data_IF_002601045381
#
_entry.id   IF_002601045381
#
_cell.length_a   1.000
_cell.length_b   1.000
_cell.length_c   1.000
_cell.angle_alpha   90.00
_cell.angle_beta   90.00
_cell.angle_gamma   90.00
#
_symmetry.space_group_name_H-M   'P 1'
#
loop_
_entity.id
_entity.type
_entity.pdbx_description
1 polymer ?
#
# COMPACT_ATOMS: atom_id res chain seq x y z
N UNK A 1 -3.69 7.62 17.95
CA UNK A 1 -3.20 6.64 17.32
C UNK A 1 -3.91 5.19 17.22
N UNK A 2 -4.15 4.65 18.64
CA UNK A 2 -4.99 3.39 19.05
C UNK A 2 -6.39 3.14 18.84
N UNK A 3 -7.13 4.34 19.20
CA UNK A 3 -8.39 4.63 18.92
C UNK A 3 -9.34 4.72 17.86
N UNK A 4 -7.95 5.27 16.70
CA UNK A 4 -8.18 5.22 15.36
C UNK A 4 -8.04 3.51 14.82
N UNK A 5 -7.20 3.30 14.99
CA UNK A 5 -6.74 1.67 14.54
C UNK A 5 -7.67 0.86 15.12
N UNK A 6 -8.08 0.95 16.33
CA UNK A 6 -9.18 0.09 16.66
C UNK A 6 -10.66 0.39 16.17
N UNK A 7 -10.78 1.82 15.19
CA UNK A 7 -12.57 2.32 14.92
C UNK A 7 -12.22 1.16 13.34
N UNK A 8 -10.96 1.62 12.44
CA UNK A 8 -10.23 1.07 11.56
C UNK A 8 -10.45 -0.31 11.46
N UNK A 9 -10.35 -1.54 12.32
CA UNK A 9 -10.13 -2.70 12.37
C UNK A 9 -11.63 -3.18 12.52
N UNK A 10 -12.94 -3.04 13.16
CA UNK A 10 -13.95 -2.70 13.80
C UNK A 10 -14.02 -2.64 12.35
N UNK A 11 -13.92 -1.61 11.37
CA UNK A 11 -14.84 -0.87 10.14
C UNK A 11 -14.62 -2.80 8.99
N UNK A 12 -13.31 -2.94 9.32
CA UNK A 12 -12.69 -4.03 7.80
C UNK A 12 -13.14 -5.43 8.19
N UNK A 13 -13.53 -5.40 9.63
CA UNK A 13 -13.80 -7.05 10.16
C UNK A 13 -15.24 -7.26 9.13
N UNK A 14 -16.39 -6.12 8.93
CA UNK A 14 -17.82 -6.37 8.55
C UNK A 14 -17.38 -5.90 6.66
N UNK A 15 -16.01 -5.92 6.35
CA UNK A 15 -15.69 -6.07 4.89
C UNK A 15 -15.49 -6.87 4.03
N UNK A 16 -16.38 -7.87 4.08
CA UNK A 16 -15.94 -9.18 3.34
C UNK A 16 -14.72 -8.99 1.74
N UNK A 17 -15.39 -7.79 1.24
CA UNK A 17 -14.74 -8.14 -0.23
C UNK A 17 -13.06 -7.40 -0.16
N UNK A 18 -13.26 -7.10 1.05
CA UNK A 18 -11.57 -6.64 1.57
C UNK A 18 -10.48 -8.10 2.43
N UNK A 19 -9.36 -8.20 1.60
CA UNK A 19 -8.29 -9.82 1.95
C UNK A 19 -7.20 -8.81 2.74
N UNK A 20 -6.92 -8.05 2.79
CA UNK A 20 -5.78 -7.49 3.40
C UNK A 20 -6.30 -5.66 3.67
N UNK A 21 -5.99 -5.11 4.82
CA UNK A 21 -6.02 -3.73 4.82
C UNK A 21 -4.88 -3.28 6.03
N UNK A 22 -3.98 -1.92 5.40
CA UNK A 22 -3.10 -1.45 5.78
C UNK A 22 -3.20 -0.12 6.11
N UNK A 23 -3.18 0.41 7.27
CA UNK A 23 -2.95 1.82 7.58
C UNK A 23 -1.26 2.25 7.17
N UNK A 24 -1.32 3.11 6.73
CA UNK A 24 0.42 3.78 6.04
C UNK A 24 0.67 5.36 6.19
N UNK A 25 2.06 5.42 5.68
CA UNK A 25 1.80 6.84 5.69
C UNK A 25 2.13 7.55 6.78
N UNK A 26 2.16 9.21 6.60
CA UNK A 26 1.91 10.08 7.62
C UNK A 26 1.63 9.83 9.04
N UNK A 27 0.26 9.15 8.93
CA UNK A 27 -0.19 8.60 10.32
C UNK A 27 0.45 7.53 10.63
N UNK A 28 1.06 6.83 10.19
CA UNK A 28 1.94 5.35 10.97
C UNK A 28 3.16 6.15 11.34
N UNK A 29 3.87 6.99 10.52
CA UNK A 29 5.14 7.31 10.91
C UNK A 29 5.47 8.67 12.63
N UNK A 30 3.96 8.69 13.06
CA UNK A 30 3.91 9.44 13.72
C UNK A 30 3.65 11.12 13.85
N UNK A 31 3.98 11.26 12.44
CA UNK A 31 3.85 12.98 11.78
C UNK A 31 2.63 13.30 12.12
N UNK A 32 1.29 12.25 11.96
CA UNK A 32 0.31 13.09 12.11
C UNK A 32 -0.23 13.81 13.13
N UNK A 33 -0.68 15.14 12.18
CA UNK A 33 -1.17 16.04 12.61
C UNK A 33 -2.85 15.90 12.95
N UNK A 34 -3.65 16.78 13.24
CA UNK A 34 -5.50 16.49 13.42
C UNK A 34 -5.80 16.84 11.81
N UNK A 35 -5.11 17.30 11.29
CA UNK A 35 -5.66 17.32 9.59
C UNK A 35 -5.32 16.61 8.67
N UNK A 36 -4.40 15.59 9.27
CA UNK A 36 -3.27 14.93 8.34
C UNK A 36 -4.09 13.80 7.67
N UNK A 37 -3.94 13.26 6.36
CA UNK A 37 -4.17 12.60 5.47
C UNK A 37 -4.05 11.12 6.04
N UNK A 38 -5.23 10.38 5.99
CA UNK A 38 -5.89 9.05 6.65
C UNK A 38 -5.52 8.13 5.38
N UNK A 39 -4.04 8.02 5.23
CA UNK A 39 -3.79 6.75 4.29
C UNK A 39 -3.88 5.48 4.45
N UNK A 40 -4.90 4.58 3.58
CA UNK A 40 -5.26 3.20 3.42
C UNK A 40 -4.91 1.97 2.81
N UNK A 41 -4.79 1.58 2.64
CA UNK A 41 -3.91 0.48 1.78
C UNK A 41 -5.32 -0.86 1.41
N UNK A 42 -6.30 -1.25 0.70
CA UNK A 42 -6.28 -2.31 0.70
C UNK A 42 -6.29 -3.27 -0.37
N UNK A 43 -6.40 -4.49 -0.08
CA UNK A 43 -6.22 -5.60 -1.50
C UNK A 43 -7.59 -6.05 -1.32
N UNK A 44 -8.16 -6.46 -2.51
CA UNK A 44 -9.45 -6.64 -2.62
C UNK A 44 -9.17 -8.10 -3.44
N UNK A 45 -10.94 -8.99 -3.13
CA UNK A 45 -10.26 -10.25 -3.49
C UNK A 45 -10.27 -10.12 -5.27
N UNK A 46 -9.48 -11.32 -5.52
CA UNK A 46 -8.83 -11.15 -7.06
C UNK A 46 -10.67 -11.72 -7.86
N UNK A 47 -11.61 -11.89 -7.34
CA UNK A 47 -12.57 -12.27 -7.57
C UNK A 47 -13.72 -11.07 -8.54
N UNK A 48 -13.35 -9.94 -7.83
CA UNK A 48 -13.85 -8.93 -8.26
C UNK A 48 -13.18 -8.52 -10.02
N UNK A 49 -13.94 -7.73 -10.57
CA UNK A 49 -13.61 -7.02 -11.81
C UNK A 49 -13.28 -5.64 -11.35
N UNK A 50 -13.12 -5.38 -12.58
CA UNK A 50 -12.04 -3.96 -12.35
C UNK A 50 -13.27 -3.13 -12.11
N UNK A 51 -14.45 -3.06 -12.76
CA UNK A 51 -15.88 -2.06 -12.33
C UNK A 51 -16.63 -2.25 -11.04
N UNK A 52 -16.13 -3.11 -10.68
CA UNK A 52 -16.95 -4.09 -8.99
C UNK A 52 -15.44 -3.38 -7.98
N UNK A 53 -14.50 -3.25 -8.21
CA UNK A 53 -13.49 -2.97 -6.77
C UNK A 53 -13.55 -1.90 -7.27
N UNK A 54 -14.19 -0.66 -8.21
CA UNK A 54 -13.75 1.17 -8.25
C UNK A 54 -14.99 1.35 -7.75
N UNK A 55 -15.87 0.50 -8.02
CA UNK A 55 -17.44 1.38 -7.26
C UNK A 55 -17.73 0.71 -5.87
N UNK A 56 -16.60 -0.17 -5.39
CA UNK A 56 -16.53 -0.31 -4.20
C UNK A 56 -15.34 0.21 -3.34
N UNK A 57 -14.66 0.71 -4.04
CA UNK A 57 -13.67 1.62 -3.62
C UNK A 57 -14.24 2.75 -3.55
N UNK A 58 -14.75 3.34 -4.42
CA UNK A 58 -15.88 4.70 -3.87
C UNK A 58 -16.51 4.43 -2.45
N UNK A 59 -17.43 3.23 -2.80
CA UNK A 59 -18.12 3.28 -1.64
C UNK A 59 -17.35 3.21 -0.29
N UNK A 60 -16.21 2.70 0.18
CA UNK A 60 -15.29 2.25 0.94
C UNK A 60 -14.93 3.65 1.23
N UNK A 61 -14.03 4.78 0.58
CA UNK A 61 -14.35 6.06 0.50
C UNK A 61 -14.85 6.83 1.48
N UNK A 62 -16.51 6.53 0.95
CA UNK A 62 -17.35 7.06 1.82
C UNK A 62 -17.48 6.88 3.28
N UNK A 63 -18.19 5.51 3.09
CA UNK A 63 -17.88 4.65 4.58
C UNK A 63 -16.82 5.01 5.70
N UNK A 64 -15.77 5.49 5.64
CA UNK A 64 -15.05 5.13 5.99
C UNK A 64 -14.85 7.14 6.10
N UNK A 65 -15.18 7.61 5.84
CA UNK A 65 -15.19 9.47 5.93
C UNK A 65 -16.20 9.32 7.00
N UNK A 66 -17.48 8.83 6.71
CA UNK A 66 -18.27 8.96 8.05
C UNK A 66 -17.82 8.12 8.62
N UNK A 67 -17.13 6.76 9.47
CA UNK A 67 -16.59 6.29 10.38
C UNK A 67 -16.22 7.25 11.26
N UNK A 68 -14.61 7.72 10.73
CA UNK A 68 -13.84 8.26 10.55
C UNK A 68 -14.12 9.91 11.03
N UNK A 69 -15.29 10.45 10.90
CA UNK A 69 -15.57 12.08 10.85
C UNK A 69 -14.82 12.77 10.22
N UNK A 70 -14.46 12.32 9.04
CA UNK A 70 -13.25 13.45 8.33
C UNK A 70 -13.61 12.58 6.78
N UNK A 71 -13.32 14.08 5.66
CA UNK A 71 -12.95 14.00 4.40
C UNK A 71 -11.46 13.64 3.50
N UNK A 72 -10.57 13.56 4.72
CA UNK A 72 -9.13 13.62 4.39
C UNK A 72 -8.87 11.75 4.57
N UNK A 73 -9.46 11.12 3.78
CA UNK A 73 -8.83 9.81 3.79
C UNK A 73 -8.22 9.56 2.17
N UNK A 74 -7.36 8.82 1.89
CA UNK A 74 -6.85 8.52 0.86
C UNK A 74 -6.39 6.87 1.01
N UNK A 75 -7.80 6.23 -0.38
CA UNK A 75 -7.87 4.71 -0.16
C UNK A 75 -6.67 4.20 -1.79
N UNK A 76 -5.78 3.55 -0.98
CA UNK A 76 -5.02 2.65 -2.50
C UNK A 76 -5.64 1.02 -2.52
N UNK A 77 -5.61 1.32 -3.33
CA UNK A 77 -5.84 -0.33 -4.07
C UNK A 77 -5.12 -0.82 -4.50
N UNK A 78 -4.21 -1.85 -3.34
CA UNK A 78 -3.43 -2.48 -3.26
C UNK A 78 -2.95 -3.69 -4.83
N UNK A 79 -3.99 -3.85 -5.57
CA UNK A 79 -4.22 -4.71 -6.49
C UNK A 79 -3.61 -4.65 -7.84
N UNK A 80 -3.58 -3.47 -7.87
CA UNK A 80 -3.23 -2.02 -8.95
C UNK A 80 -2.05 -1.43 -8.98
N UNK A 81 -1.64 -1.33 -7.59
CA UNK A 81 -0.57 -0.50 -6.92
C UNK A 81 0.75 -0.24 -7.80
N UNK A 82 1.85 0.75 -7.62
CA UNK A 82 2.61 0.86 -8.34
C UNK A 82 3.77 -0.26 -6.85
N UNK A 83 4.76 -0.87 -7.35
CA UNK A 83 5.13 -1.85 -6.93
C UNK A 83 6.23 -0.83 -5.87
N UNK A 84 6.80 0.04 -5.57
CA UNK A 84 7.45 0.49 -4.96
C UNK A 84 6.49 1.25 -3.21
N UNK A 85 5.23 1.72 -3.89
CA UNK A 85 3.87 1.70 -3.06
C UNK A 85 3.71 0.99 -2.33
N UNK A 86 3.75 -0.43 -2.73
CA UNK A 86 2.74 -1.40 -2.18
C UNK A 86 4.29 -2.05 -1.65
N UNK A 87 6.06 -1.89 -1.86
CA UNK A 87 6.31 -2.39 -0.92
C UNK A 87 6.75 -1.21 0.20
N UNK A 88 6.72 -0.15 0.48
CA UNK A 88 6.72 0.58 1.10
C UNK A 88 5.47 0.59 2.24
N UNK A 89 4.40 0.19 1.81
CA UNK A 89 2.78 -0.01 2.70
C UNK A 89 3.57 -1.26 3.28
N UNK A 90 3.98 -2.77 2.69
CA UNK A 90 3.77 -3.98 3.64
C UNK A 90 5.19 -3.75 4.50
N UNK A 91 5.79 -2.85 3.99
CA UNK A 91 7.56 -2.39 5.00
C UNK A 91 6.93 -1.70 6.32
N UNK A 92 5.90 -1.13 5.98
CA UNK A 92 6.21 0.26 7.35
C UNK A 92 4.73 0.95 7.65
N UNK A 93 4.05 -0.36 6.89
CA UNK A 93 2.05 -0.34 7.33
C UNK A 93 1.93 -0.98 8.54
N UNK A 94 0.93 -0.46 9.28
CA UNK A 94 -0.01 -1.49 10.14
C UNK A 94 -1.01 -2.11 9.48
N UNK A 95 -1.38 -3.44 9.94
CA UNK A 95 -2.20 -4.12 9.21
C UNK A 95 -3.20 -3.98 10.21
N UNK A 96 -4.57 -3.42 9.48
CA UNK A 96 -5.76 -3.37 9.87
C UNK A 96 -6.68 -4.69 9.69
N UNK A 97 -6.61 -5.24 8.79
CA UNK A 97 -6.94 -6.64 8.39
C UNK A 97 -6.32 -7.68 7.80
N UNK A 98 -6.27 -8.43 8.30
CA UNK A 98 -5.47 -9.17 7.34
C UNK A 98 -5.87 -11.59 7.78
N UNK A 99 -5.77 -11.60 6.40
CA UNK A 99 -6.19 -13.36 6.12
C UNK A 99 -4.10 -13.63 6.23
N UNK A 100 -4.21 -14.44 7.08
CA UNK A 100 -2.61 -14.76 6.85
C UNK A 100 -1.69 -15.64 5.70
N UNK A 101 -2.26 -16.30 5.08
CA UNK A 101 -2.25 -16.82 3.68
C UNK A 101 -2.16 -15.75 2.76
N UNK A 102 -3.05 -15.16 2.80
CA UNK A 102 -3.12 -14.05 1.57
C UNK A 102 -2.46 -13.00 1.76
N UNK A 103 -2.00 -12.25 2.54
CA UNK A 103 -0.58 -11.36 3.40
C UNK A 103 0.63 -12.11 3.12
N UNK A 104 1.09 -13.28 3.51
CA UNK A 104 2.20 -13.92 3.61
C UNK A 104 2.41 -14.21 1.62
N UNK A 105 1.35 -14.58 1.07
CA UNK A 105 2.13 -15.05 -0.26
C UNK A 105 1.89 -12.92 -1.28
N UNK A 106 0.98 -12.02 -0.89
CA UNK A 106 1.25 -10.99 -1.42
C UNK A 106 2.16 -10.38 -0.95
N UNK A 107 2.83 -10.23 0.13
CA UNK A 107 4.17 -9.94 0.79
C UNK A 107 5.32 -10.20 0.39
N UNK A 108 5.67 -11.47 -0.24
CA UNK A 108 6.20 -12.24 -0.40
C UNK A 108 6.77 -11.77 -2.32
N UNK A 109 5.49 -12.15 -2.94
CA UNK A 109 5.61 -11.37 -4.58
C UNK A 109 5.87 -9.96 -4.49
N UNK A 110 5.45 -9.28 -3.40
CA UNK A 110 5.91 -7.74 -3.52
C UNK A 110 7.50 -7.37 -3.23
N UNK A 111 7.55 -8.60 -2.21
CA UNK A 111 9.53 -8.18 -1.70
C UNK A 111 10.40 -8.94 -2.96
N UNK A 112 9.72 -9.88 -3.77
CA UNK A 112 10.51 -10.76 -4.34
C UNK A 112 10.64 -9.50 -5.86
N UNK A 113 9.50 -9.13 -6.42
CA UNK A 113 9.48 -8.34 -7.65
C UNK A 113 10.23 -6.71 -7.30
N UNK A 114 10.17 -6.05 -6.08
CA UNK A 114 10.98 -5.09 -5.58
C UNK A 114 12.74 -5.37 -5.76
N UNK A 115 13.21 -6.51 -5.22
CA UNK A 115 14.28 -7.23 -5.03
C UNK A 115 15.11 -6.99 -6.44
N UNK A 116 14.27 -7.59 -7.45
CA UNK A 116 14.93 -8.18 -8.63
C UNK A 116 14.52 -6.76 -9.32
N UNK A 117 13.74 -5.96 -9.68
CA UNK A 117 13.89 -4.36 -10.02
C UNK A 117 15.57 -3.78 -9.62
N UNK A 118 15.20 -3.41 -8.27
CA UNK A 118 16.49 -3.00 -7.30
C UNK A 118 18.32 -3.73 -8.21
N UNK A 119 17.93 -5.07 -8.31
CA UNK A 119 19.30 -5.59 -8.53
C UNK A 119 19.75 -4.88 -10.41
N UNK A 120 18.33 -5.22 -11.04
CA UNK A 120 18.61 -4.74 -12.16
C UNK A 120 18.96 -3.21 -12.58
N UNK A 121 18.37 -2.39 -12.16
CA UNK A 121 18.39 -1.20 -12.01
C UNK A 121 19.75 -0.52 -11.59
N UNK A 122 20.58 -1.58 -10.12
CA UNK A 122 21.51 -1.26 -10.00
C UNK A 122 22.92 -1.48 -10.92
N UNK A 123 22.79 -3.21 -11.57
CA UNK A 123 23.56 -3.36 -12.52
C UNK A 123 23.50 -2.30 -13.55
N UNK A 124 22.53 -1.97 -14.50
CA UNK A 124 22.14 -1.00 -15.14
C UNK A 124 23.11 0.47 -15.37
N UNK A 125 22.87 1.23 -13.71
CA UNK A 125 23.74 1.76 -13.25
C UNK A 125 25.26 1.66 -13.09
N UNK A 126 25.33 0.74 -12.85
CA UNK A 126 26.70 0.28 -12.89
C UNK A 126 27.79 0.45 -14.02
N UNK A 127 26.73 -0.17 -14.86
CA UNK A 127 27.33 -0.44 -16.52
C UNK A 127 27.12 1.11 -17.04
N UNK A 128 26.18 2.31 -17.09
CA UNK A 128 26.70 3.31 -17.04
C UNK A 128 28.00 4.51 -16.84
N UNK A 129 28.39 4.12 -15.10
CA UNK A 129 29.02 4.90 -14.87
C UNK A 129 30.68 4.72 -15.24
N UNK A 130 30.58 2.95 -15.87
CA UNK A 130 31.93 2.63 -16.05
C UNK A 130 32.05 2.30 -17.45
N UNK A 131 31.26 2.88 -18.48
CA UNK A 131 31.44 3.96 -19.96
C UNK A 131 31.46 4.91 -19.70
N UNK A 132 31.41 6.11 -18.57
CA UNK A 132 31.36 7.38 -18.73
C UNK A 132 33.14 7.28 -18.34
N UNK A 133 33.18 6.35 -17.11
CA UNK A 133 35.02 6.68 -16.50
C UNK A 133 35.60 6.24 -18.46
N UNK A 134 35.08 4.97 -18.68
CA UNK A 134 36.05 5.06 -19.90
C UNK A 134 36.35 5.78 -21.06
N UNK A 135 34.99 6.27 -21.59
CA UNK A 135 35.18 7.26 -22.18
C UNK A 135 35.58 8.59 -22.07
N UNK A 136 35.99 8.88 -21.13
CA UNK A 136 36.63 10.11 -20.80
C UNK A 136 38.25 10.20 -20.98
N UNK A 137 38.69 8.96 -21.35
CA UNK A 137 40.82 8.82 -21.79
C UNK A 137 40.80 8.21 -22.59
N UNK A 138 39.46 8.40 -23.69
CA UNK A 138 39.70 8.34 -25.24
C UNK A 138 40.35 9.34 -26.04
#
# INVERSE_FOLDING_TARGET
>A
MEQLERKLREFFLHVDSVTLAYLFGSTVRGEANCLSDIDIAILFDSTLTKKEAFDLQLKLIVDLGDVLKTKNVDLVVLNDSPLLLAFNIIRDGVILKSEERIRVHFETGIMSRYYDEQYYIKRHMKRAIERMAKGRFG
#
